data_IF_049681166813
#
_entry.id   IF_049681166813
#
_cell.length_a   1.000
_cell.length_b   1.000
_cell.length_c   1.000
_cell.angle_alpha   90.00
_cell.angle_beta   90.00
_cell.angle_gamma   90.00
#
_symmetry.space_group_name_H-M   'P 1'
#
loop_
_entity.id
_entity.type
_entity.pdbx_description
1 polymer ?
#
# COMPACT_ATOMS: atom_id res chain seq x y z
N UNK A 1 -49.31 26.72 40.32
CA UNK A 1 -49.11 25.93 41.55
C UNK A 1 -49.18 26.88 42.67
N UNK A 2 -49.98 27.10 43.70
CA UNK A 2 -50.02 27.94 44.53
C UNK A 2 -48.88 27.62 45.24
N UNK A 3 -48.02 28.33 46.20
CA UNK A 3 -47.37 28.12 47.64
C UNK A 3 -47.05 28.80 48.72
N UNK A 4 -47.98 28.17 49.39
CA UNK A 4 -48.38 28.79 50.68
C UNK A 4 -47.63 28.23 51.87
N UNK A 5 -46.35 29.11 52.15
CA UNK A 5 -45.75 28.20 53.32
C UNK A 5 -46.88 28.72 54.76
N UNK A 6 -46.61 27.62 55.69
CA UNK A 6 -47.06 27.87 56.54
C UNK A 6 -45.82 27.12 57.77
N UNK A 7 -45.67 27.52 58.79
CA UNK A 7 -45.12 27.54 59.73
C UNK A 7 -43.63 28.22 60.29
N UNK A 8 -43.54 28.93 60.98
CA UNK A 8 -42.43 30.02 61.47
C UNK A 8 -41.70 29.10 62.80
N UNK A 9 -40.35 28.77 62.20
CA UNK A 9 -39.24 27.82 62.96
C UNK A 9 -39.14 26.41 62.64
N UNK A 10 -39.53 25.73 61.16
CA UNK A 10 -38.61 24.93 60.63
C UNK A 10 -37.44 25.14 60.05
N UNK A 11 -36.60 24.57 59.47
CA UNK A 11 -35.77 24.26 58.79
C UNK A 11 -36.25 24.34 57.27
N UNK A 12 -35.38 25.82 56.24
CA UNK A 12 -36.17 25.94 55.56
C UNK A 12 -36.29 25.10 53.81
N UNK A 13 -36.72 24.01 53.85
CA UNK A 13 -36.28 22.85 53.30
C UNK A 13 -37.30 22.07 53.24
N UNK A 14 -38.15 21.79 54.22
CA UNK A 14 -39.50 20.52 54.30
C UNK A 14 -40.59 20.92 54.37
N UNK A 15 -41.11 21.18 52.47
CA UNK A 15 -42.58 21.01 52.26
C UNK A 15 -43.42 20.00 52.42
N UNK A 16 -44.38 19.77 53.03
CA UNK A 16 -45.04 18.43 53.42
C UNK A 16 -46.34 18.82 52.74
N UNK A 17 -46.76 17.58 51.77
CA UNK A 17 -47.70 17.32 50.48
C UNK A 17 -48.77 16.88 50.98
N UNK A 18 -49.79 17.72 51.35
CA UNK A 18 -51.31 16.52 51.50
C UNK A 18 -51.24 15.90 50.29
N UNK A 19 -52.05 14.84 50.13
CA UNK A 19 -52.37 14.03 48.49
C UNK A 19 -53.33 14.65 47.95
N UNK A 20 -53.01 15.07 46.64
CA UNK A 20 -54.13 15.99 45.46
C UNK A 20 -55.31 15.33 45.99
N UNK A 21 -56.48 15.90 45.86
CA UNK A 21 -57.73 15.87 45.77
C UNK A 21 -58.70 15.98 47.46
N UNK A 22 -57.79 15.80 48.70
CA UNK A 22 -58.65 15.36 49.68
C UNK A 22 -58.59 17.01 50.60
N UNK A 23 -59.45 17.60 50.96
CA UNK A 23 -59.42 18.28 52.05
C UNK A 23 -59.61 17.85 53.67
N UNK A 24 -57.80 17.68 53.82
CA UNK A 24 -58.10 17.40 55.10
C UNK A 24 -57.43 18.82 56.16
N UNK A 25 -57.72 18.89 57.17
CA UNK A 25 -57.48 19.92 57.69
C UNK A 25 -56.58 19.85 59.24
N UNK A 26 -55.22 20.20 58.88
CA UNK A 26 -54.16 20.28 59.63
C UNK A 26 -54.46 21.12 60.92
N UNK A 27 -54.56 20.45 61.89
CA UNK A 27 -54.57 21.29 63.37
C UNK A 27 -53.37 22.05 63.86
N UNK A 28 -52.12 20.39 64.30
CA UNK A 28 -50.93 20.95 64.38
C UNK A 28 -49.81 20.32 63.88
N UNK A 29 -48.60 20.69 64.22
CA UNK A 29 -47.31 20.43 63.62
C UNK A 29 -46.30 20.75 64.89
N UNK A 30 -45.75 19.77 66.04
CA UNK A 30 -44.85 20.28 66.18
C UNK A 30 -43.28 19.71 66.12
N UNK A 31 -42.11 19.57 66.53
CA UNK A 31 -41.43 19.25 66.55
C UNK A 31 -40.03 19.07 67.40
N UNK A 32 -40.05 17.93 68.26
CA UNK A 32 -39.16 17.84 68.98
C UNK A 32 -37.54 17.72 69.01
N UNK A 33 -36.67 18.64 69.12
CA UNK A 33 -35.41 19.21 69.08
C UNK A 33 -34.42 18.11 70.16
N UNK A 34 -34.50 17.22 71.21
CA UNK A 34 -34.06 16.30 71.76
C UNK A 34 -34.37 15.02 71.37
N UNK A 35 -35.34 14.23 70.91
CA UNK A 35 -36.04 13.50 70.11
C UNK A 35 -35.81 13.23 68.77
N UNK A 36 -35.98 14.42 68.54
CA UNK A 36 -35.31 14.33 66.94
C UNK A 36 -36.57 14.32 66.18
N UNK A 37 -37.80 13.77 66.87
CA UNK A 37 -39.37 13.60 65.89
C UNK A 37 -40.07 14.84 65.92
N UNK A 38 -40.63 14.49 64.30
CA UNK A 38 -41.52 15.73 63.78
C UNK A 38 -42.85 15.40 64.16
N UNK A 39 -43.94 15.78 64.61
CA UNK A 39 -45.32 15.17 64.59
C UNK A 39 -46.50 15.97 64.18
N UNK A 40 -47.52 15.23 63.08
CA UNK A 40 -48.44 15.90 62.57
C UNK A 40 -49.59 15.32 62.42
N UNK A 41 -50.40 16.15 62.99
CA UNK A 41 -52.36 16.23 63.35
C UNK A 41 -52.22 16.71 62.27
N UNK A 42 -54.04 15.70 61.86
CA UNK A 42 -54.66 16.67 60.62
C UNK A 42 -56.16 15.63 61.24
N UNK A 43 -57.15 16.18 61.00
CA UNK A 43 -58.53 15.35 60.78
C UNK A 43 -59.14 15.34 59.10
N UNK A 44 -59.41 14.81 58.55
CA UNK A 44 -60.69 14.49 57.65
C UNK A 44 -61.83 15.53 57.80
N UNK A 45 -62.34 16.50 57.16
CA UNK A 45 -63.52 16.93 57.00
C UNK A 45 -64.88 15.98 56.49
N UNK A 46 -65.69 15.68 57.40
CA UNK A 46 -66.89 15.07 57.18
C UNK A 46 -67.62 14.86 56.16
N UNK A 47 -67.69 15.60 55.31
CA UNK A 47 -68.29 15.28 54.32
C UNK A 47 -67.25 14.45 53.50
N UNK A 48 -65.87 15.01 53.41
CA UNK A 48 -64.39 14.32 52.58
C UNK A 48 -64.55 12.74 53.02
N UNK A 49 -64.94 12.33 53.87
CA UNK A 49 -64.78 10.88 54.26
C UNK A 49 -65.66 10.08 53.38
N UNK A 50 -67.32 11.04 53.38
CA UNK A 50 -67.96 10.15 52.56
C UNK A 50 -67.84 9.97 50.97
N UNK A 51 -67.01 11.22 50.35
CA UNK A 51 -67.07 11.42 49.18
C UNK A 51 -65.79 10.37 48.45
N UNK A 52 -65.23 9.71 49.56
CA UNK A 52 -64.07 8.46 49.11
C UNK A 52 -64.14 7.26 49.79
N UNK A 53 -65.66 7.35 50.72
CA UNK A 53 -65.57 5.76 51.37
C UNK A 53 -64.91 5.73 52.08
N UNK A 54 -63.98 6.85 53.02
CA UNK A 54 -63.46 6.59 54.45
C UNK A 54 -63.78 7.12 55.54
N UNK A 55 -63.72 6.41 56.49
CA UNK A 55 -64.23 6.85 57.92
C UNK A 55 -63.13 8.67 58.42
N UNK A 56 -64.16 9.02 59.06
CA UNK A 56 -64.20 10.69 59.40
C UNK A 56 -62.62 11.07 60.13
N UNK A 57 -62.12 10.28 61.00
CA UNK A 57 -61.22 9.83 62.19
C UNK A 57 -59.75 10.78 61.58
N UNK A 58 -59.76 10.98 62.60
CA UNK A 58 -57.90 11.81 62.89
C UNK A 58 -57.14 10.35 62.83
N UNK A 59 -55.83 11.26 61.80
CA UNK A 59 -54.11 10.33 61.77
C UNK A 59 -53.13 11.39 62.69
N UNK A 60 -52.60 10.40 63.30
CA UNK A 60 -51.26 11.05 64.34
C UNK A 60 -50.19 10.54 63.18
N UNK A 61 -49.40 11.52 62.41
CA UNK A 61 -48.09 10.68 61.52
C UNK A 61 -46.44 11.20 62.59
N UNK A 62 -45.95 10.36 63.14
CA UNK A 62 -44.93 10.52 63.85
C UNK A 62 -43.65 9.99 63.09
N UNK A 63 -42.64 11.32 62.89
CA UNK A 63 -41.58 11.15 62.28
C UNK A 63 -40.49 11.05 62.87
N UNK A 64 -39.43 9.96 63.05
CA UNK A 64 -38.55 10.29 63.97
C UNK A 64 -36.93 10.01 62.61
N UNK A 65 -36.69 11.30 62.66
CA UNK A 65 -35.39 11.72 61.68
C UNK A 65 -34.20 10.79 61.92
N UNK A 66 -33.65 10.41 63.23
CA UNK A 66 -32.32 10.01 63.73
C UNK A 66 -32.86 8.74 63.50
N UNK A 67 -33.47 7.98 63.67
CA UNK A 67 -33.87 6.18 63.00
C UNK A 67 -34.50 6.21 62.53
N UNK A 68 -34.92 7.04 61.41
CA UNK A 68 -35.55 7.23 60.14
C UNK A 68 -36.87 6.21 59.74
N UNK A 69 -37.25 6.00 60.94
CA UNK A 69 -38.44 5.48 61.03
C UNK A 69 -39.72 6.63 60.69
N UNK A 70 -40.75 6.32 60.62
CA UNK A 70 -42.10 7.20 60.19
C UNK A 70 -43.16 6.08 60.92
N UNK A 71 -44.03 6.39 61.68
CA UNK A 71 -45.12 5.63 62.26
C UNK A 71 -46.48 6.55 62.47
N UNK A 72 -47.54 5.63 61.84
CA UNK A 72 -49.03 6.30 61.71
C UNK A 72 -49.86 5.67 62.74
N UNK A 73 -50.81 6.65 63.96
CA UNK A 73 -51.83 6.18 64.07
C UNK A 73 -52.98 6.70 64.23
N UNK A 74 -54.35 6.18 63.64
CA UNK A 74 -55.06 5.90 63.23
C UNK A 74 -56.06 5.97 64.81
N UNK A 75 -57.00 7.21 64.77
CA UNK A 75 -57.80 6.60 66.07
C UNK A 75 -59.08 5.23 66.65
N UNK A 76 -59.00 5.21 65.46
CA UNK A 76 -60.01 3.54 64.96
C UNK A 76 -59.50 2.38 64.83
N UNK A 77 -58.27 2.08 66.24
CA UNK A 77 -57.82 0.73 66.40
C UNK A 77 -56.68 0.71 66.01
N UNK A 78 -55.50 -0.16 66.64
CA UNK A 78 -54.32 -0.20 67.08
C UNK A 78 -53.80 -0.80 65.20
N UNK A 79 -53.32 -0.70 64.94
CA UNK A 79 -52.51 -1.12 63.49
C UNK A 79 -51.15 -0.29 63.17
N UNK A 80 -50.06 -0.17 64.01
CA UNK A 80 -48.83 0.57 64.39
C UNK A 80 -47.84 -0.25 62.73
N UNK A 81 -47.88 -0.36 61.80
CA UNK A 81 -47.31 -1.00 60.63
C UNK A 81 -45.91 -0.03 60.71
N UNK A 82 -44.96 -0.39 61.17
CA UNK A 82 -43.55 0.01 61.05
C UNK A 82 -43.13 -0.25 59.56
N UNK A 83 -43.22 0.07 58.16
CA UNK A 83 -42.23 -0.03 57.34
C UNK A 83 -40.81 0.09 57.46
N UNK A 84 -39.94 -0.79 57.29
CA UNK A 84 -38.78 -1.00 57.48
C UNK A 84 -38.08 -0.30 55.45
N UNK A 85 -37.66 0.92 56.14
CA UNK A 85 -37.64 2.12 55.24
C UNK A 85 -35.97 1.37 54.75
N UNK A 86 -35.04 0.26 55.34
CA UNK A 86 -33.89 0.18 55.19
C UNK A 86 -33.98 -0.77 53.92
N UNK A 87 -34.93 -1.98 53.97
CA UNK A 87 -34.75 -2.53 52.55
C UNK A 87 -34.81 -1.99 51.59
N UNK A 88 -35.84 -0.89 51.03
CA UNK A 88 -35.58 0.03 50.11
C UNK A 88 -34.42 0.61 50.18
N UNK A 89 -33.51 0.91 51.14
CA UNK A 89 -32.21 2.12 50.81
C UNK A 89 -31.46 1.22 50.22
N UNK A 90 -31.45 -0.43 51.18
CA UNK A 90 -30.54 -1.51 50.70
C UNK A 90 -30.51 -1.66 48.89
N UNK A 91 -32.03 -1.81 48.32
CA UNK A 91 -32.09 -1.67 46.95
C UNK A 91 -31.44 -0.82 46.50
N UNK A 92 -31.85 0.38 46.59
CA UNK A 92 -31.18 1.68 45.76
C UNK A 92 -29.26 1.35 45.96
N UNK A 93 -29.03 1.06 47.08
CA UNK A 93 -27.92 0.54 47.06
C UNK A 93 -27.08 0.10 46.68
N UNK A 94 -27.15 -1.20 46.45
CA UNK A 94 -27.23 -2.90 45.44
C UNK A 94 -27.32 -2.20 43.93
N UNK A 95 -28.57 -1.69 43.95
CA UNK A 95 -28.75 -0.98 42.45
C UNK A 95 -27.55 -0.28 41.61
N UNK A 96 -26.94 0.83 42.52
CA UNK A 96 -26.23 1.70 42.13
C UNK A 96 -24.99 1.00 42.02
N UNK A 97 -24.39 0.23 42.81
CA UNK A 97 -22.82 -0.55 42.93
C UNK A 97 -23.29 -1.27 42.10
N UNK A 98 -24.34 -2.14 41.44
CA UNK A 98 -23.88 -3.17 39.99
C UNK A 98 -23.84 -1.71 38.89
N UNK A 99 -24.82 -1.21 38.83
CA UNK A 99 -24.60 0.36 37.68
C UNK A 99 -23.21 0.86 37.78
N UNK A 100 -22.49 1.05 38.61
CA UNK A 100 -20.91 1.46 38.89
C UNK A 100 -20.09 0.53 38.11
N UNK A 101 -20.26 -1.42 38.65
CA UNK A 101 -19.35 -2.00 38.22
C UNK A 101 -19.73 -2.19 36.49
N UNK A 102 -21.07 -1.81 35.91
CA UNK A 102 -21.17 -2.04 34.47
C UNK A 102 -20.47 -0.92 33.76
N UNK A 103 -20.48 0.18 34.25
CA UNK A 103 -20.31 1.33 33.52
C UNK A 103 -18.44 1.49 33.82
N UNK A 104 -17.97 0.73 34.98
CA UNK A 104 -16.15 0.17 35.04
C UNK A 104 -15.99 -0.89 34.19
N UNK A 105 -16.54 -1.49 33.51
CA UNK A 105 -16.57 -2.81 32.45
C UNK A 105 -16.71 -2.42 31.28
N UNK A 106 -17.67 -1.20 31.09
CA UNK A 106 -17.99 -0.81 29.62
C UNK A 106 -16.35 0.21 29.50
N UNK A 107 -15.79 0.82 30.38
CA UNK A 107 -14.82 1.82 30.64
C UNK A 107 -13.65 0.65 29.84
N UNK A 108 -13.39 -0.30 30.77
CA UNK A 108 -12.29 -1.19 30.57
C UNK A 108 -12.33 -1.87 28.75
N UNK A 109 -13.85 -2.13 28.56
CA UNK A 109 -13.73 -3.38 27.30
C UNK A 109 -13.38 -1.59 26.19
N UNK A 110 -13.77 -0.59 26.42
CA UNK A 110 -13.38 0.31 25.48
C UNK A 110 -12.13 0.59 25.23
N UNK A 111 -11.43 0.91 26.71
CA UNK A 111 -10.03 1.02 26.29
C UNK A 111 -9.24 0.10 25.96
N UNK A 112 -9.46 -1.35 25.90
CA UNK A 112 -8.91 -2.52 25.27
C UNK A 112 -9.47 -2.23 23.42
N UNK A 113 -10.43 -1.89 23.09
CA UNK A 113 -10.64 -2.22 22.04
C UNK A 113 -10.56 -0.51 21.28
N UNK A 114 -10.27 0.07 21.74
CA UNK A 114 -9.72 1.48 20.82
C UNK A 114 -8.07 1.44 21.06
N UNK A 115 -7.43 1.02 22.44
CA UNK A 115 -5.95 1.50 22.48
C UNK A 115 -5.56 0.35 21.21
N UNK A 116 -5.56 -0.50 20.84
CA UNK A 116 -5.00 -1.75 21.11
C UNK A 116 -4.95 -1.87 19.05
N UNK A 117 -6.36 -1.49 18.77
CA UNK A 117 -6.02 -1.34 16.92
C UNK A 117 -5.80 -0.12 16.67
N UNK A 118 -5.35 1.28 17.89
CA UNK A 118 -4.71 2.40 16.65
C UNK A 118 -3.33 1.76 17.44
N UNK A 119 -2.79 1.24 18.25
CA UNK A 119 -1.05 0.71 18.27
C UNK A 119 -0.96 -0.07 17.16
N UNK A 120 -1.31 -1.22 16.57
CA UNK A 120 -1.83 -1.66 15.55
C UNK A 120 -1.18 -1.12 14.08
N UNK A 121 -2.08 0.10 14.10
CA UNK A 121 -2.41 1.12 12.95
C UNK A 121 -0.83 2.08 13.07
N UNK A 122 -0.43 2.13 14.10
CA UNK A 122 0.58 2.89 14.14
C UNK A 122 1.88 2.53 14.18
N UNK A 123 1.97 0.80 14.11
CA UNK A 123 3.29 -0.01 14.05
C UNK A 123 4.26 0.40 13.23
N UNK A 124 3.68 0.12 11.56
CA UNK A 124 4.54 0.78 10.48
C UNK A 124 4.80 2.39 10.52
N UNK A 125 4.13 3.25 11.03
CA UNK A 125 5.10 4.56 11.44
C UNK A 125 5.86 4.57 12.05
N UNK A 126 5.92 4.17 13.43
CA UNK A 126 7.35 3.73 14.10
C UNK A 126 7.75 3.25 13.06
N UNK A 127 7.83 1.76 12.69
CA UNK A 127 8.82 1.14 11.87
C UNK A 127 9.59 2.06 10.84
N UNK A 128 8.81 3.38 10.15
CA UNK A 128 9.48 4.32 9.01
C UNK A 128 10.15 4.86 9.65
N UNK A 129 9.71 5.48 10.95
CA UNK A 129 10.21 6.76 11.62
C UNK A 129 11.79 5.87 11.89
N UNK A 130 12.08 4.58 12.65
CA UNK A 130 12.81 4.15 12.82
C UNK A 130 13.63 3.75 11.86
N UNK A 131 13.98 3.42 10.59
CA UNK A 131 13.82 3.52 9.11
C UNK A 131 14.70 4.61 8.84
N UNK A 132 13.86 5.62 9.14
CA UNK A 132 14.04 6.90 8.09
C UNK A 132 15.56 7.61 9.08
N UNK A 133 15.03 7.04 10.35
CA UNK A 133 16.31 7.72 11.32
C UNK A 133 17.78 7.17 11.33
N UNK A 134 17.77 5.57 10.98
CA UNK A 134 19.15 4.85 10.50
C UNK A 134 19.34 5.10 9.11
N UNK A 135 18.67 5.63 8.06
CA UNK A 135 19.24 6.60 6.77
C UNK A 135 19.87 7.67 7.16
N UNK A 136 18.90 8.76 7.89
CA UNK A 136 19.38 9.94 8.83
C UNK A 136 20.59 9.77 9.36
N UNK A 137 21.27 8.50 10.24
CA UNK A 137 22.20 8.58 11.14
C UNK A 137 23.36 7.81 10.61
N UNK A 138 23.14 7.23 9.93
CA UNK A 138 23.96 6.45 8.96
C UNK A 138 24.99 7.95 8.20
N UNK A 139 26.40 7.74 9.09
CA UNK A 139 27.33 8.62 8.19
C UNK A 139 27.52 8.00 7.07
N UNK A 140 27.07 9.26 6.08
CA UNK A 140 27.29 9.16 4.51
C UNK A 140 29.12 9.42 4.48
N UNK A 141 29.42 8.43 4.50
CA UNK A 141 30.94 7.70 4.70
C UNK A 141 31.67 7.90 2.97
N UNK A 142 32.30 8.99 2.73
CA UNK A 142 32.48 9.68 2.09
C UNK A 142 34.10 8.45 1.16
N UNK A 143 34.75 7.77 2.31
CA UNK A 143 35.67 6.39 1.86
C UNK A 143 34.83 5.24 1.06
N UNK A 144 33.59 5.19 1.26
CA UNK A 144 32.33 4.06 0.29
C UNK A 144 32.51 4.63 -0.96
N UNK A 145 32.44 5.58 -1.27
CA UNK A 145 31.81 6.48 -2.12
C UNK A 145 33.43 6.32 -3.14
N UNK A 146 34.36 6.15 -2.54
CA UNK A 146 36.11 6.39 -3.11
C UNK A 146 36.44 5.04 -3.42
N UNK A 147 35.38 3.97 -2.49
CA UNK A 147 35.76 2.56 -2.65
C UNK A 147 35.03 2.42 -4.36
N UNK A 148 33.79 2.51 -4.42
CA UNK A 148 33.16 2.17 -5.54
C UNK A 148 33.54 3.26 -6.71
N UNK A 149 33.69 4.55 -6.56
CA UNK A 149 35.10 5.14 -7.44
C UNK A 149 36.17 4.21 -7.94
N UNK A 150 36.84 3.89 -7.01
CA UNK A 150 37.98 3.11 -7.33
C UNK A 150 37.68 1.48 -8.00
N UNK A 151 36.48 0.93 -7.68
CA UNK A 151 36.23 -0.17 -8.34
C UNK A 151 35.23 0.31 -9.82
N UNK A 152 34.33 1.22 -9.89
CA UNK A 152 34.27 1.29 -11.06
C UNK A 152 35.64 1.76 -12.42
N UNK A 153 36.58 2.70 -11.60
CA UNK A 153 37.48 3.05 -12.78
C UNK A 153 38.27 1.60 -13.29
N UNK A 154 38.53 0.85 -12.38
CA UNK A 154 39.11 -0.37 -12.90
C UNK A 154 38.69 -1.41 -14.06
N UNK A 155 37.06 -1.10 -14.16
CA UNK A 155 36.41 -1.84 -15.15
C UNK A 155 36.55 -0.96 -16.67
N UNK A 156 37.66 -1.68 -17.25
CA UNK A 156 37.42 -1.82 -18.41
C UNK A 156 36.75 -2.53 -19.45
N UNK A 157 36.43 -2.66 -20.72
CA UNK A 157 35.19 -3.08 -21.65
C UNK A 157 36.54 -4.28 -22.29
N UNK A 158 37.22 -3.84 -22.46
CA UNK A 158 38.77 -5.11 -22.75
C UNK A 158 39.47 -5.76 -21.62
N UNK A 159 38.95 -5.57 -20.29
CA UNK A 159 39.71 -5.81 -18.99
C UNK A 159 39.16 -6.40 -18.53
N UNK A 160 39.97 -7.38 -17.67
CA UNK A 160 39.36 -8.99 -17.01
C UNK A 160 37.62 -9.03 -16.68
N UNK A 161 37.29 -10.22 -16.32
CA UNK A 161 35.56 -10.35 -16.21
C UNK A 161 35.23 -9.91 -14.79
N UNK A 162 35.87 -8.51 -14.33
CA UNK A 162 35.69 -8.30 -12.89
C UNK A 162 34.00 -8.46 -12.76
N UNK A 163 33.27 -8.35 -11.70
CA UNK A 163 32.05 -7.48 -11.06
C UNK A 163 32.29 -6.22 -10.23
N UNK A 164 31.41 -5.67 -10.11
CA UNK A 164 31.66 -4.61 -8.97
C UNK A 164 30.38 -5.60 -7.98
N UNK A 165 31.66 -5.40 -6.47
CA UNK A 165 31.26 -5.83 -5.65
C UNK A 165 31.53 -5.29 -4.79
N UNK A 166 30.48 -4.79 -3.96
CA UNK A 166 31.09 -3.77 -2.65
C UNK A 166 30.17 -5.04 -1.48
N UNK A 167 30.95 -4.67 -0.32
CA UNK A 167 30.54 -5.87 1.28
C UNK A 167 29.24 -5.01 1.54
N UNK A 168 28.82 -4.49 1.06
CA UNK A 168 27.37 -3.83 1.67
C UNK A 168 26.55 -4.02 1.23
N UNK A 169 25.30 -4.15 1.72
CA UNK A 169 23.68 -4.37 1.85
C UNK A 169 22.78 -3.47 1.30
N UNK A 170 23.26 -2.04 1.28
CA UNK A 170 22.73 -0.84 1.45
C UNK A 170 23.22 -0.47 -0.78
N UNK A 171 23.99 -1.08 -0.96
CA UNK A 171 24.57 -0.53 -2.21
C UNK A 171 24.50 -1.86 -3.26
N UNK A 172 23.95 -3.04 -2.96
CA UNK A 172 23.26 -3.51 -3.86
C UNK A 172 22.61 -3.38 -5.17
N UNK A 173 22.16 -2.98 -5.06
CA UNK A 173 21.16 -1.84 -5.81
C UNK A 173 21.71 -1.48 -7.18
N UNK A 174 22.41 -0.74 -6.70
CA UNK A 174 23.62 0.21 -7.85
C UNK A 174 24.65 -0.55 -8.62
N UNK A 175 25.18 -1.79 -7.62
CA UNK A 175 25.88 -2.90 -7.99
C UNK A 175 25.73 -3.88 -8.88
N UNK A 176 24.19 -3.83 -9.05
CA UNK A 176 22.96 -4.88 -9.86
C UNK A 176 23.16 -3.69 -10.90
N UNK A 177 22.81 -2.88 -11.02
CA UNK A 177 22.27 -1.95 -11.91
C UNK A 177 23.72 -1.44 -12.87
N UNK A 178 25.28 -1.16 -12.24
CA UNK A 178 26.05 -0.71 -12.88
C UNK A 178 26.81 -2.37 -13.51
N UNK A 179 26.45 -3.12 -12.95
CA UNK A 179 27.36 -4.52 -13.71
C UNK A 179 26.75 -4.84 -15.01
N UNK A 180 25.30 -4.56 -15.01
CA UNK A 180 24.29 -4.85 -15.95
C UNK A 180 24.46 -3.96 -16.91
N UNK A 181 24.77 -3.02 -16.57
CA UNK A 181 25.59 -1.74 -17.78
C UNK A 181 26.73 -2.02 -18.04
N UNK A 182 27.51 -2.69 -17.35
CA UNK A 182 29.00 -2.91 -17.87
C UNK A 182 28.97 -4.47 -18.56
N UNK A 183 28.00 -5.58 -18.04
CA UNK A 183 27.85 -6.61 -18.76
C UNK A 183 27.26 -6.43 -20.76
N UNK A 184 26.39 -5.59 -20.46
CA UNK A 184 25.83 -5.09 -22.03
C UNK A 184 27.42 -4.05 -22.88
N UNK A 185 27.88 -3.44 -22.04
CA UNK A 185 28.86 -2.29 -22.73
C UNK A 185 29.92 -3.47 -22.63
N UNK A 186 30.10 -4.39 -22.31
CA UNK A 186 31.61 -5.65 -22.75
C UNK A 186 30.70 -6.12 -24.10
N UNK A 187 29.64 -6.65 -24.08
CA UNK A 187 28.64 -7.49 -25.38
C UNK A 187 28.54 -6.84 -26.14
N UNK A 188 28.23 -5.47 -26.37
CA UNK A 188 28.72 -4.30 -27.85
C UNK A 188 29.57 -4.32 -28.49
N UNK A 189 30.76 -3.81 -27.27
CA UNK A 189 32.54 -4.08 -27.67
C UNK A 189 32.74 -5.18 -28.52
N UNK A 190 32.20 -6.97 -27.53
CA UNK A 190 32.53 -8.00 -28.36
C UNK A 190 32.32 -7.92 -29.89
N UNK A 191 30.49 -7.68 -29.63
CA UNK A 191 29.84 -7.13 -30.94
C UNK A 191 31.10 -6.41 -31.70
N UNK A 192 31.84 -4.89 -31.77
CA UNK A 192 31.93 -4.39 -32.82
C UNK A 192 33.33 -4.35 -32.92
N UNK A 193 34.18 -5.57 -31.29
CA UNK A 193 35.75 -6.02 -32.25
C UNK A 193 35.23 -7.27 -33.42
N UNK A 194 34.42 -7.78 -33.08
CA UNK A 194 33.96 -9.13 -34.21
C UNK A 194 34.16 -8.68 -35.48
N UNK A 195 32.95 -7.77 -34.97
CA UNK A 195 32.68 -6.99 -36.71
C UNK A 195 33.57 -6.48 -37.24
N UNK A 196 34.74 -5.78 -36.63
CA UNK A 196 35.98 -5.26 -37.49
C UNK A 196 36.93 -6.24 -37.90
N UNK A 197 36.95 -7.49 -36.81
CA UNK A 197 38.09 -8.73 -37.45
C UNK A 197 37.19 -9.22 -38.67
N UNK A 198 35.80 -9.63 -38.65
CA UNK A 198 35.02 -10.20 -39.75
C UNK A 198 35.57 -9.25 -40.70
N UNK A 199 35.05 -8.34 -40.92
CA UNK A 199 35.24 -7.13 -42.19
C UNK A 199 36.86 -7.01 -42.63
N UNK A 200 37.89 -7.17 -41.68
CA UNK A 200 39.41 -6.80 -41.66
C UNK A 200 39.82 -8.40 -42.26
N UNK A 201 39.13 -9.24 -42.21
CA UNK A 201 39.27 -10.79 -42.91
C UNK A 201 38.60 -10.77 -44.24
N UNK A 202 37.17 -10.40 -44.84
CA UNK A 202 36.58 -10.32 -45.59
C UNK A 202 36.95 -9.67 -46.33
N UNK A 203 37.66 -7.95 -46.15
CA UNK A 203 38.27 -7.10 -46.83
C UNK A 203 39.55 -8.27 -47.60
N UNK A 204 40.69 -8.49 -46.84
CA UNK A 204 41.53 -8.96 -47.04
C UNK A 204 41.83 -10.21 -48.23
N UNK A 205 40.90 -11.02 -48.25
CA UNK A 205 40.71 -12.13 -48.98
C UNK A 205 40.72 -11.66 -50.82
N UNK A 206 39.85 -10.81 -50.99
CA UNK A 206 39.98 -9.42 -52.39
C UNK A 206 41.44 -9.14 -52.54
N UNK A 207 41.52 -8.04 -51.33
CA UNK A 207 42.72 -7.57 -52.00
C UNK A 207 44.08 -8.25 -51.79
N UNK A 208 43.90 -9.76 -51.43
CA UNK A 208 45.25 -10.28 -52.05
C UNK A 208 44.82 -11.43 -52.95
N UNK A 209 43.59 -11.69 -54.07
CA UNK A 209 43.47 -11.84 -55.09
C UNK A 209 43.65 -11.05 -56.02
N UNK A 210 43.28 -9.86 -55.96
CA UNK A 210 43.12 -8.65 -56.80
C UNK A 210 44.90 -8.13 -56.85
N UNK A 211 45.53 -8.00 -56.21
CA UNK A 211 47.06 -8.22 -56.03
C UNK A 211 47.88 -9.97 -57.07
N UNK A 212 47.63 -10.45 -56.95
CA UNK A 212 47.79 -11.82 -57.19
C UNK A 212 48.22 -11.71 -58.54
N UNK A 213 46.99 -11.36 -59.04
CA UNK A 213 46.03 -11.10 -60.64
C UNK A 213 47.38 -10.06 -61.08
N UNK A 214 47.63 -8.39 -60.35
CA UNK A 214 48.16 -7.30 -60.93
C UNK A 214 49.59 -8.05 -60.96
N UNK A 215 50.19 -8.28 -60.18
CA UNK A 215 51.87 -9.15 -60.14
C UNK A 215 51.78 -9.42 -61.16
N UNK A 216 50.96 -10.66 -61.37
CA UNK A 216 50.59 -11.67 -62.39
C UNK A 216 50.78 -11.08 -63.81
N UNK A 217 49.96 -9.97 -63.95
CA UNK A 217 49.63 -9.03 -65.02
C UNK A 217 50.81 -8.41 -65.71
N UNK A 218 51.87 -7.99 -63.99
CA UNK A 218 52.83 -6.72 -64.33
C UNK A 218 54.07 -7.54 -64.76
N UNK A 219 54.87 -8.99 -64.34
CA UNK A 219 55.50 -9.66 -64.76
C UNK A 219 55.46 -10.30 -65.82
N UNK A 220 54.74 -10.82 -66.65
CA UNK A 220 54.64 -11.42 -68.00
C UNK A 220 52.92 -11.79 -68.46
N UNK A 221 52.23 -11.49 -67.91
CA UNK A 221 50.47 -11.62 -68.04
C UNK A 221 49.99 -10.39 -69.12
N UNK A 222 50.89 -9.23 -69.81
CA UNK A 222 50.48 -8.53 -70.66
C UNK A 222 50.78 -9.25 -72.16
N UNK A 223 51.59 -9.98 -72.39
CA UNK A 223 51.89 -10.44 -73.76
C UNK A 223 50.25 -11.64 -74.31
N UNK A 224 49.87 -12.21 -73.50
CA UNK A 224 49.03 -13.40 -73.32
C UNK A 224 48.08 -12.86 -73.23
N UNK A 225 47.09 -12.68 -74.48
CA UNK A 225 45.93 -12.45 -74.41
C UNK A 225 44.48 -12.96 -73.29
N UNK A 226 44.95 -14.15 -73.41
CA UNK A 226 44.00 -14.80 -72.70
C UNK A 226 43.86 -14.96 -70.81
N UNK A 227 45.55 -14.36 -70.50
CA UNK A 227 45.66 -14.19 -68.66
C UNK A 227 45.66 -13.14 -69.06
N UNK A 228 45.64 -11.62 -69.84
CA UNK A 228 45.38 -10.77 -70.23
C UNK A 228 43.53 -10.88 -69.41
N UNK A 229 42.55 -11.45 -70.26
CA UNK A 229 41.26 -10.78 -69.91
C UNK A 229 40.72 -12.46 -69.08
N UNK A 230 41.39 -12.78 -68.54
CA UNK A 230 41.11 -13.14 -66.96
C UNK A 230 41.36 -12.77 -66.15
N UNK A 231 42.63 -12.33 -65.92
CA UNK A 231 43.19 -11.34 -65.20
C UNK A 231 42.43 -10.21 -64.90
N UNK A 232 42.03 -9.21 -65.79
CA UNK A 232 41.19 -8.35 -65.75
C UNK A 232 39.69 -8.23 -65.36
N UNK A 233 39.24 -9.85 -65.73
CA UNK A 233 37.86 -10.05 -65.06
C UNK A 233 38.00 -10.42 -63.80
N UNK A 234 38.55 -10.90 -63.63
CA UNK A 234 39.17 -11.52 -61.54
C UNK A 234 39.14 -10.18 -60.74
N UNK A 235 39.82 -9.17 -61.39
CA UNK A 235 40.09 -8.14 -60.86
C UNK A 235 39.32 -7.06 -60.86
N UNK A 236 37.95 -7.23 -61.65
CA UNK A 236 36.95 -6.29 -61.99
C UNK A 236 35.80 -7.34 -61.31
N UNK A 237 35.52 -8.42 -60.88
CA UNK A 237 34.56 -9.12 -60.43
C UNK A 237 35.10 -8.82 -58.31
N UNK A 238 36.32 -9.27 -58.28
CA UNK A 238 36.61 -9.37 -56.98
C UNK A 238 36.61 -7.61 -56.45
N UNK A 239 36.86 -6.46 -57.37
CA UNK A 239 36.51 -5.33 -56.76
C UNK A 239 34.53 -4.91 -56.54
N UNK A 240 33.95 -5.45 -57.77
CA UNK A 240 32.33 -5.01 -57.57
C UNK A 240 32.29 -6.11 -56.02
N UNK A 241 32.77 -7.60 -55.73
CA UNK A 241 32.59 -7.94 -54.76
C UNK A 241 33.14 -7.00 -53.35
N UNK A 242 34.07 -6.46 -53.33
CA UNK A 242 34.53 -5.32 -52.20
C UNK A 242 33.76 -4.19 -52.04
N UNK A 243 33.25 -3.50 -53.25
CA UNK A 243 31.82 -2.54 -53.64
C UNK A 243 30.92 -3.34 -52.80
N UNK A 244 30.24 -4.38 -52.82
CA UNK A 244 29.08 -4.84 -52.62
C UNK A 244 29.07 -5.58 -50.97
N UNK A 245 30.50 -5.50 -50.50
CA UNK A 245 30.81 -5.69 -48.86
C UNK A 245 30.77 -4.38 -48.07
N UNK A 246 31.31 -3.35 -48.92
CA UNK A 246 31.32 -2.15 -48.17
C UNK A 246 29.96 -1.44 -48.22
N UNK A 247 29.03 -1.88 -48.87
CA UNK A 247 27.43 -1.14 -48.24
C UNK A 247 26.92 -1.61 -47.49
N UNK A 248 27.21 -3.24 -47.64
CA UNK A 248 26.95 -4.00 -46.45
C UNK A 248 26.85 -3.60 -44.84
N UNK A 249 28.31 -3.30 -45.18
CA UNK A 249 28.96 -2.61 -43.85
C UNK A 249 28.28 -1.20 -43.09
N UNK A 250 28.52 -0.75 -44.66
CA UNK A 250 27.55 0.74 -44.43
C UNK A 250 25.68 0.89 -43.50
N UNK A 251 25.18 -0.45 -44.78
CA UNK A 251 24.14 -0.72 -44.08
C UNK A 251 23.57 -1.30 -42.45
N UNK A 252 24.28 -2.04 -42.18
CA UNK A 252 24.61 -2.60 -40.90
C UNK A 252 25.32 -1.31 -39.77
N UNK A 253 26.32 -0.10 -40.14
CA UNK A 253 26.49 0.76 -39.24
C UNK A 253 25.53 1.96 -39.32
N UNK A 254 24.33 2.26 -40.46
CA UNK A 254 23.30 2.89 -40.11
C UNK A 254 21.88 2.25 -39.92
N UNK A 255 21.67 1.02 -40.13
CA UNK A 255 20.48 0.18 -38.92
C UNK A 255 20.68 0.45 -37.60
N UNK A 256 21.82 0.25 -37.21
CA UNK A 256 21.95 0.07 -35.46
C UNK A 256 21.65 1.36 -35.05
N UNK A 257 21.67 2.17 -35.61
CA UNK A 257 21.96 4.11 -35.59
C UNK A 257 20.08 3.97 -34.78
N UNK A 258 18.92 2.74 -34.92
CA UNK A 258 18.03 3.05 -34.59
C UNK A 258 16.70 4.09 -35.63
N UNK A 259 17.56 4.58 -36.65
CA UNK A 259 16.88 6.08 -37.31
C UNK A 259 16.44 5.19 -38.90
N UNK A 260 16.81 4.58 -39.49
CA UNK A 260 15.61 3.69 -40.22
C UNK A 260 14.17 3.68 -40.12
N UNK A 261 13.66 4.96 -41.07
CA UNK A 261 11.63 4.53 -40.95
C UNK A 261 11.65 3.35 -41.27
N UNK A 262 11.11 2.87 -40.38
CA UNK A 262 10.53 1.28 -40.87
C UNK A 262 9.06 1.22 -41.83
N UNK A 263 9.23 1.60 -42.95
CA UNK A 263 7.75 1.15 -43.42
C UNK A 263 6.85 0.21 -44.12
N UNK A 264 6.11 -0.06 -42.97
CA UNK A 264 5.23 -1.43 -43.08
C UNK A 264 4.40 -1.56 -43.88
N UNK A 265 4.70 -2.34 -44.75
CA UNK A 265 3.42 -3.04 -45.69
C UNK A 265 2.90 -4.35 -45.30
N UNK A 266 2.01 -4.51 -46.64
CA UNK A 266 1.23 -6.00 -45.84
C UNK A 266 1.72 -6.87 -47.22
N UNK A 267 2.87 -7.46 -47.42
CA UNK A 267 3.57 -8.61 -48.19
C UNK A 267 3.03 -9.88 -47.98
N UNK A 268 2.79 -10.38 -49.06
CA UNK A 268 2.85 -12.10 -48.98
C UNK A 268 3.85 -12.61 -49.03
N UNK A 269 4.21 -13.72 -47.67
CA UNK A 269 4.96 -14.58 -47.57
C UNK A 269 5.52 -15.56 -48.61
N UNK A 270 4.11 -16.17 -49.14
CA UNK A 270 4.38 -16.70 -50.30
C UNK A 270 5.27 -16.09 -51.05
N UNK A 271 4.82 -15.14 -51.59
CA UNK A 271 6.04 -14.70 -52.89
C UNK A 271 7.26 -14.26 -52.58
N UNK A 272 7.61 -13.63 -51.37
CA UNK A 272 9.00 -13.69 -50.66
C UNK A 272 9.86 -15.00 -50.21
N UNK A 273 9.38 -16.00 -50.00
CA UNK A 273 9.52 -16.97 -49.95
C UNK A 273 9.51 -18.13 -51.17
N UNK A 274 8.81 -17.72 -52.32
CA UNK A 274 9.29 -18.61 -53.69
C UNK A 274 10.44 -17.67 -54.23
N UNK A 275 10.30 -16.80 -53.93
CA UNK A 275 11.72 -15.66 -54.88
C UNK A 275 13.25 -15.93 -54.37
N UNK A 276 13.21 -16.21 -52.55
CA UNK A 276 14.37 -17.33 -52.08
C UNK A 276 14.55 -18.46 -52.41
N UNK A 277 13.14 -18.99 -52.39
CA UNK A 277 13.58 -20.28 -53.21
C UNK A 277 14.47 -20.73 -54.72
N UNK A 278 13.85 -19.27 -55.77
CA UNK A 278 14.23 -19.50 -57.25
C UNK A 278 15.30 -19.28 -56.74
N UNK A 279 15.56 -18.39 -55.96
CA UNK A 279 17.44 -17.38 -56.00
C UNK A 279 18.31 -18.72 -55.82
N UNK A 280 17.98 -19.53 -54.46
CA UNK A 280 18.42 -20.78 -53.54
C UNK A 280 18.58 -21.82 -54.88
N UNK A 281 17.85 -21.90 -55.54
CA UNK A 281 18.62 -23.11 -57.06
C UNK A 281 19.08 -22.62 -58.00
N UNK A 282 19.31 -21.55 -57.91
CA UNK A 282 20.36 -20.30 -59.11
C UNK A 282 21.97 -20.65 -58.39
N UNK A 283 21.56 -20.88 -56.90
CA UNK A 283 23.05 -20.82 -56.50
C UNK A 283 23.72 -21.94 -56.24
N UNK A 284 23.22 -23.47 -55.84
CA UNK A 284 23.10 -24.54 -55.83
C UNK A 284 22.16 -25.63 -56.48
N UNK A 285 22.60 -25.92 -57.37
CA UNK A 285 21.19 -26.96 -58.46
C UNK A 285 21.40 -28.51 -58.03
N UNK A 286 22.54 -28.64 -57.23
CA UNK A 286 22.59 -30.11 -56.33
C UNK A 286 22.08 -29.94 -55.02
N UNK A 287 21.51 -29.07 -54.27
CA UNK A 287 20.56 -29.32 -53.17
C UNK A 287 19.51 -29.74 -53.82
N UNK A 288 18.38 -30.44 -52.90
CA UNK A 288 17.52 -30.56 -53.18
C UNK A 288 16.30 -29.72 -52.27
N UNK A 289 16.35 -28.37 -52.92
CA UNK A 289 15.26 -27.66 -52.16
C UNK A 289 13.46 -27.86 -52.28
N UNK A 290 12.58 -27.93 -51.48
CA UNK A 290 11.34 -28.49 -51.58
C UNK A 290 10.15 -26.97 -50.72
N UNK A 291 9.65 -26.07 -51.45
CA UNK A 291 8.91 -24.97 -51.42
C UNK A 291 7.21 -25.61 -51.50
N UNK A 292 6.75 -25.27 -49.90
CA UNK A 292 5.16 -25.78 -49.61
C UNK A 292 4.26 -24.70 -49.08
N UNK A 293 4.14 -23.87 -49.94
CA UNK A 293 2.69 -22.70 -49.74
C UNK A 293 1.29 -23.56 -48.68
N UNK A 294 0.91 -22.60 -48.25
CA UNK A 294 -0.51 -23.21 -47.09
C UNK A 294 -1.45 -22.11 -46.77
N UNK A 295 -1.89 -21.90 -48.31
CA UNK A 295 -3.19 -20.66 -48.25
C UNK A 295 -2.23 -19.60 -48.19
N UNK A 296 -2.96 -18.00 -48.61
CA UNK A 296 -2.72 -16.94 -48.36
C UNK A 296 -1.71 -16.60 -47.34
N UNK A 297 -0.24 -16.12 -46.87
CA UNK A 297 -0.11 -15.77 -45.58
C UNK A 297 0.76 -14.50 -45.97
N UNK A 298 -0.22 -13.14 -45.10
CA UNK A 298 0.21 -12.20 -45.21
C UNK A 298 0.85 -11.47 -43.66
N UNK A 299 1.95 -10.87 -44.35
CA UNK A 299 2.60 -9.56 -42.81
C UNK A 299 2.65 -8.61 -42.98
N UNK A 300 2.60 -7.83 -42.07
CA UNK A 300 3.13 -6.44 -41.94
C UNK A 300 4.73 -6.60 -41.67
N UNK A 301 4.91 -5.99 -42.48
CA UNK A 301 6.74 -5.83 -43.20
C UNK A 301 7.09 -5.37 -43.35
N UNK A 302 8.89 -4.88 -43.67
CA UNK A 302 9.43 -3.69 -44.83
C UNK A 302 9.86 -4.35 -45.70
N UNK A 303 9.47 -3.77 -46.87
CA UNK A 303 10.24 -4.64 -48.31
C UNK A 303 11.78 -3.74 -48.96
N UNK A 304 12.57 -3.62 -47.49
CA UNK A 304 13.97 -2.92 -48.10
C UNK A 304 15.14 -3.08 -47.70
#
# INVERSE_FOLDING_TARGET
MNRTAWGRGLPEAMYVYAPVGVPAVTRNVSYDKQQYTLVYEARLNRDAGAAYNMPADGYLLRVNLRDRTAEYELYSGSLTKTTDITFVARMFIWMWTVLNIWQLIGLAVYAVTGIRPIRKRLKPLNEISEDAFKISTMPFDETRIHDLENAISRITPDGPQGKLVTNDSELKGLEAAINSMIDRLRDSYRQQVRFVSDASHELRTPIAVIKGYADMLDRWGKDDPKILEESITAIRKESSHMNELVEQLLFLARGDSGRQPVNIEHISINEVMKEVYEESLMIDGNHTYEFKSSGNIEADADEA
#
